data_IF_759814354830
#
_entry.id   IF_759814354830
#
_cell.length_a   1.000
_cell.length_b   1.000
_cell.length_c   1.000
_cell.angle_alpha   90.00
_cell.angle_beta   90.00
_cell.angle_gamma   90.00
#
_symmetry.space_group_name_H-M   'P 1'
#
loop_
_entity.id
_entity.type
_entity.pdbx_description
1 polymer ?
#
# COMPACT_ATOMS: atom_id res chain seq x y z
N UNK A 1 9.42 -30.68 18.06
CA UNK A 1 8.29 -30.82 17.02
C UNK A 1 8.22 -30.20 16.25
N UNK A 2 8.53 -31.11 15.06
CA UNK A 2 8.01 -30.51 13.96
C UNK A 2 7.18 -29.88 13.78
N UNK A 3 7.48 -28.42 13.14
CA UNK A 3 6.54 -27.65 13.26
C UNK A 3 5.70 -28.13 11.89
N UNK A 4 4.28 -28.45 11.57
CA UNK A 4 3.35 -28.53 10.65
C UNK A 4 3.66 -26.93 9.73
N UNK A 5 4.12 -28.38 8.01
CA UNK A 5 4.04 -26.49 7.06
C UNK A 5 2.86 -26.38 6.85
N UNK A 6 2.72 -25.37 6.60
CA UNK A 6 1.46 -24.28 6.00
C UNK A 6 1.89 -24.95 5.14
N UNK A 7 0.11 -25.56 5.03
CA UNK A 7 -0.53 -26.13 3.83
C UNK A 7 -1.11 -25.62 3.01
N UNK A 8 -1.30 -25.86 1.84
CA UNK A 8 -2.16 -25.22 0.43
C UNK A 8 -3.74 -25.37 1.39
N UNK A 9 -4.02 -26.09 2.03
CA UNK A 9 -5.13 -26.21 3.44
C UNK A 9 -5.59 -25.32 4.16
N UNK A 10 -4.55 -24.87 4.19
CA UNK A 10 -4.58 -23.56 5.53
C UNK A 10 -5.45 -22.58 4.57
N UNK A 11 -5.33 -22.17 3.47
CA UNK A 11 -5.60 -21.05 2.49
C UNK A 11 -6.78 -20.75 2.86
N UNK A 12 -8.11 -21.38 2.86
CA UNK A 12 -9.36 -21.20 3.00
C UNK A 12 -9.59 -20.74 4.13
N UNK A 13 -8.91 -20.86 5.37
CA UNK A 13 -9.13 -20.72 6.66
C UNK A 13 -8.44 -18.83 6.69
N UNK A 14 -7.01 -19.03 5.90
CA UNK A 14 -6.98 -17.49 5.76
C UNK A 14 -7.28 -16.37 5.40
N UNK A 15 -8.08 -16.82 4.02
CA UNK A 15 -8.74 -15.76 3.31
C UNK A 15 -9.79 -15.76 3.53
N UNK A 16 -10.90 -17.03 4.64
CA UNK A 16 -12.05 -16.51 5.41
C UNK A 16 -11.82 -15.33 6.17
N UNK A 17 -10.69 -15.22 6.98
CA UNK A 17 -10.11 -14.36 8.29
C UNK A 17 -9.88 -13.08 7.86
N UNK A 18 -9.50 -13.08 6.54
CA UNK A 18 -8.98 -12.26 5.61
C UNK A 18 -10.57 -11.17 5.23
N UNK A 19 -11.13 -11.77 5.06
CA UNK A 19 -12.35 -11.15 4.27
C UNK A 19 -13.47 -10.46 5.24
N UNK A 20 -13.58 -11.26 6.59
CA UNK A 20 -14.38 -11.11 7.68
C UNK A 20 -13.34 -9.88 8.02
N UNK A 21 -12.11 -9.27 8.06
CA UNK A 21 -11.33 -8.37 8.39
C UNK A 21 -11.56 -7.39 7.74
N UNK A 22 -11.60 -7.52 6.77
CA UNK A 22 -12.31 -5.94 5.53
C UNK A 22 -13.85 -5.90 5.35
N UNK A 23 -14.66 -6.61 6.14
CA UNK A 23 -16.11 -6.56 6.36
C UNK A 23 -15.91 -5.45 7.68
N UNK A 24 -15.44 -6.12 8.63
CA UNK A 24 -14.75 -5.05 9.47
C UNK A 24 -14.27 -3.75 9.58
N UNK A 25 -13.99 -3.24 8.39
CA UNK A 25 -13.32 -2.13 7.90
C UNK A 25 -11.86 -1.98 8.60
N UNK A 26 -11.39 -3.16 8.92
CA UNK A 26 -10.02 -3.20 9.78
C UNK A 26 -9.03 -2.61 8.24
N UNK A 27 -8.06 -1.71 8.70
CA UNK A 27 -7.42 -1.17 7.74
C UNK A 27 -5.60 -0.57 9.06
N UNK A 28 -4.84 -1.59 9.01
CA UNK A 28 -3.98 -0.95 9.77
C UNK A 28 -3.00 0.14 8.86
N UNK A 29 -3.71 1.31 9.68
CA UNK A 29 -2.81 2.57 8.50
C UNK A 29 -1.73 2.70 9.69
N UNK A 30 -1.77 2.59 11.08
CA UNK A 30 -0.25 2.46 11.66
C UNK A 30 1.18 1.85 11.44
N UNK A 31 0.78 0.97 10.54
CA UNK A 31 2.13 -0.18 10.18
C UNK A 31 2.82 0.80 9.12
N UNK A 32 2.49 1.92 8.80
CA UNK A 32 3.44 3.16 8.42
C UNK A 32 4.43 3.87 8.76
N UNK A 33 4.45 3.53 9.91
CA UNK A 33 5.32 3.10 10.92
C UNK A 33 6.60 2.46 11.54
N UNK A 34 6.48 1.09 10.62
CA UNK A 34 7.21 -0.02 10.43
C UNK A 34 8.57 0.23 10.14
N UNK A 35 9.92 -0.32 10.53
CA UNK A 35 10.82 -0.30 10.37
C UNK A 35 10.95 -0.45 9.09
N UNK A 36 10.18 -1.69 8.61
CA UNK A 36 10.03 -2.24 7.26
C UNK A 36 9.86 -1.32 6.24
N UNK A 37 9.17 0.06 6.76
CA UNK A 37 8.66 0.78 6.01
C UNK A 37 9.12 2.63 6.47
N UNK A 38 9.64 2.54 7.47
CA UNK A 38 10.51 3.65 8.11
C UNK A 38 12.03 3.48 7.72
N UNK A 39 12.65 4.80 7.44
CA UNK A 39 14.22 4.39 7.20
C UNK A 39 15.24 4.39 8.14
N UNK A 40 16.07 3.62 7.37
CA UNK A 40 17.12 3.18 8.28
C UNK A 40 18.39 4.11 7.48
N UNK A 41 18.57 5.40 8.11
CA UNK A 41 19.31 6.29 7.85
C UNK A 41 20.90 6.10 7.80
N UNK A 42 21.36 5.95 6.30
CA UNK A 42 22.42 6.43 5.90
C UNK A 42 22.80 7.12 4.71
N UNK A 43 23.65 7.16 3.77
CA UNK A 43 24.03 7.75 2.65
C UNK A 43 23.44 6.85 1.35
N UNK A 44 23.13 5.61 1.93
CA UNK A 44 23.37 4.50 1.41
C UNK A 44 21.78 4.19 0.40
N UNK A 45 20.86 5.42 1.49
CA UNK A 45 19.55 5.11 0.84
C UNK A 45 19.02 6.17 0.26
N UNK A 46 20.19 7.13 -0.48
CA UNK A 46 19.31 7.96 -1.37
C UNK A 46 19.15 7.14 -2.68
N UNK A 47 20.19 6.55 -3.33
CA UNK A 47 20.05 5.63 -4.05
C UNK A 47 18.92 4.83 -4.51
N UNK A 48 18.62 3.85 -3.01
CA UNK A 48 17.48 3.40 -2.78
C UNK A 48 16.30 3.88 -3.02
N UNK A 49 15.91 4.98 -2.34
CA UNK A 49 14.78 5.57 -2.32
C UNK A 49 14.44 6.26 -3.28
N UNK A 50 15.80 6.47 -4.17
CA UNK A 50 15.39 6.95 -5.83
C UNK A 50 15.33 6.02 -6.97
N UNK A 51 15.75 5.06 -6.82
CA UNK A 51 15.68 3.61 -7.95
C UNK A 51 13.66 3.38 -7.40
N UNK A 52 13.65 3.36 -5.98
CA UNK A 52 12.20 2.69 -5.79
C UNK A 52 11.42 3.93 -5.87
N UNK A 53 11.63 5.28 -6.53
CA UNK A 53 10.50 6.28 -6.91
C UNK A 53 10.35 5.95 -8.51
N UNK A 54 11.29 5.57 -8.89
CA UNK A 54 11.25 5.32 -10.57
C UNK A 54 10.57 4.03 -10.83
N UNK A 55 10.89 3.02 -9.90
CA UNK A 55 10.24 1.95 -10.10
C UNK A 55 8.39 1.98 -9.77
N UNK A 56 8.27 2.91 -9.18
CA UNK A 56 6.82 3.43 -8.69
C UNK A 56 6.31 3.73 -10.22
N UNK A 57 6.74 4.93 -10.56
CA UNK A 57 6.26 5.65 -11.46
C UNK A 57 6.44 4.55 -12.57
N UNK A 58 7.54 3.56 -12.99
CA UNK A 58 7.03 2.56 -14.50
C UNK A 58 5.88 1.49 -14.13
N UNK A 59 5.92 0.82 -12.77
CA UNK A 59 5.04 0.39 -12.49
C UNK A 59 3.32 0.99 -12.54
N UNK A 60 3.52 2.33 -11.79
CA UNK A 60 2.01 2.86 -12.57
C UNK A 60 1.75 3.23 -13.99
N UNK A 61 2.90 3.54 -14.63
CA UNK A 61 3.00 3.50 -16.11
C UNK A 61 2.36 2.61 -16.86
N UNK A 62 2.81 1.42 -16.27
CA UNK A 62 2.20 0.13 -17.51
C UNK A 62 1.12 -0.80 -16.93
N UNK A 63 0.05 0.09 -15.78
CA UNK A 63 -0.77 -0.79 -15.34
C UNK A 63 -1.77 -0.44 -15.77
N UNK A 64 -2.79 -1.20 -15.80
CA UNK A 64 -4.08 -0.72 -17.53
C UNK A 64 -5.15 0.22 -16.51
N UNK A 65 -5.20 -0.31 -15.27
CA UNK A 65 -6.09 0.39 -14.26
C UNK A 65 -7.20 -1.00 -14.13
N UNK A 66 -7.68 -1.70 -15.02
CA UNK A 66 -8.42 -2.72 -14.66
C UNK A 66 -8.45 -3.44 -13.39
N UNK A 67 -10.05 -3.98 -13.01
CA UNK A 67 -9.39 -4.51 -11.36
C UNK A 67 -8.52 -5.79 -11.26
N UNK A 68 -7.93 -5.87 -10.69
CA UNK A 68 -6.72 -7.32 -10.74
C UNK A 68 -5.78 -6.87 -11.02
N UNK A 69 -5.23 -6.26 -12.24
CA UNK A 69 -4.49 -5.77 -12.67
C UNK A 69 -3.46 -5.01 -11.87
N UNK A 70 -2.89 -5.23 -11.30
CA UNK A 70 -1.50 -4.83 -10.26
C UNK A 70 0.26 -5.16 -11.11
N UNK A 71 0.75 -3.94 -11.01
CA UNK A 71 2.22 -4.48 -11.79
C UNK A 71 3.27 -3.94 -10.56
N UNK A 72 3.89 -4.62 -10.12
CA UNK A 72 5.78 -4.32 -9.62
C UNK A 72 6.39 -4.63 -10.85
N UNK A 73 7.63 -3.60 -10.20
CA UNK A 73 8.99 -3.68 -10.74
C UNK A 73 10.09 -3.39 -10.05
N UNK A 74 10.96 -4.19 -10.19
CA UNK A 74 12.41 -4.00 -10.00
C UNK A 74 13.58 -4.09 -10.67
N UNK A 75 14.89 -3.55 -9.97
CA UNK A 75 16.05 -3.69 -10.79
C UNK A 75 16.89 -5.16 -10.54
N UNK A 76 17.15 -5.56 -11.70
CA UNK A 76 18.19 -6.40 -11.38
C UNK A 76 19.77 -6.13 -11.78
N UNK A 77 20.41 -6.16 -10.76
CA UNK A 77 22.12 -5.16 -11.08
C UNK A 77 23.14 -5.86 -10.81
N UNK A 78 23.08 -7.37 -11.11
CA UNK A 78 24.17 -8.06 -10.49
C UNK A 78 26.20 -7.81 -11.96
N UNK A 79 25.11 -7.79 -13.23
CA UNK A 79 26.13 -7.74 -14.32
C UNK A 79 25.63 -6.82 -15.24
N UNK A 80 24.53 -6.53 -15.77
CA UNK A 80 23.85 -5.15 -16.49
C UNK A 80 22.61 -4.70 -15.57
N UNK A 81 21.80 -3.85 -15.48
CA UNK A 81 20.80 -3.07 -15.14
C UNK A 81 20.03 -4.00 -15.46
N UNK A 82 18.67 -4.59 -15.32
CA UNK A 82 17.65 -5.12 -15.90
C UNK A 82 16.30 -4.52 -15.36
N UNK A 83 15.29 -4.42 -16.03
CA UNK A 83 13.94 -4.55 -15.40
C UNK A 83 13.07 -5.40 -15.10
N UNK A 84 12.85 -5.84 -14.13
CA UNK A 84 12.05 -7.04 -13.72
C UNK A 84 10.60 -6.73 -13.32
N UNK A 85 9.59 -7.65 -14.10
CA UNK A 85 8.47 -6.71 -13.74
C UNK A 85 7.31 -8.06 -13.35
N UNK A 86 6.66 -7.86 -12.75
CA UNK A 86 5.61 -8.75 -12.14
C UNK A 86 3.85 -8.38 -12.60
N UNK A 87 3.25 -9.00 -12.74
CA UNK A 87 1.97 -9.08 -12.82
C UNK A 87 0.89 -9.48 -12.07
N UNK A 88 -0.25 -9.13 -11.60
CA UNK A 88 -1.15 -9.94 -10.55
C UNK A 88 -1.73 -11.13 -11.17
N UNK A 89 -2.27 -11.08 -12.11
CA UNK A 89 -2.78 -11.65 -14.02
C UNK A 89 -1.53 -12.33 -14.66
N UNK A 90 -2.32 -13.25 -15.46
CA UNK A 90 -1.34 -13.56 -16.67
C UNK A 90 -0.54 -12.32 -17.57
N UNK A 91 0.19 -13.09 -17.87
CA UNK A 91 1.22 -11.93 -18.81
C UNK A 91 0.91 -12.11 -19.95
N UNK A 92 0.19 -11.45 -20.75
CA UNK A 92 -0.14 -11.41 -21.95
C UNK A 92 0.61 -10.28 -23.35
N UNK A 93 0.64 -10.92 -24.19
CA UNK A 93 1.21 -10.56 -25.70
C UNK A 93 1.36 -9.12 -25.74
N UNK A 94 -0.37 -8.70 -25.41
CA UNK A 94 -0.29 -6.89 -25.49
C UNK A 94 0.44 -6.26 -23.95
N UNK A 95 0.98 -6.56 -22.76
CA UNK A 95 1.93 -6.59 -21.95
C UNK A 95 3.40 -6.41 -22.55
N UNK A 96 4.14 -7.14 -23.21
CA UNK A 96 5.08 -6.74 -24.07
C UNK A 96 5.26 -5.95 -25.18
N UNK A 97 4.49 -5.51 -26.06
CA UNK A 97 3.84 -4.55 -26.85
C UNK A 97 3.68 -3.70 -25.87
N UNK A 98 3.37 -2.94 -25.10
CA UNK A 98 3.33 -2.06 -24.11
C UNK A 98 4.49 -1.75 -23.20
N UNK A 99 5.30 -2.41 -22.79
CA UNK A 99 6.25 -2.65 -22.21
C UNK A 99 7.29 -1.34 -23.59
N UNK A 100 7.58 -2.34 -24.46
CA UNK A 100 7.94 -1.69 -25.93
C UNK A 100 7.80 -0.58 -26.13
N UNK A 101 6.53 -0.29 -26.03
CA UNK A 101 6.11 1.01 -26.29
C UNK A 101 6.38 2.36 -25.39
N UNK A 102 6.93 1.61 -24.13
CA UNK A 102 6.58 2.50 -23.00
C UNK A 102 8.30 3.28 -22.82
N UNK A 103 9.17 2.05 -23.04
CA UNK A 103 10.57 2.34 -22.97
C UNK A 103 11.13 2.90 -24.39
N UNK A 104 10.46 2.87 -25.68
CA UNK A 104 10.49 3.65 -26.94
C UNK A 104 9.97 5.24 -26.50
N UNK A 105 9.04 5.46 -26.15
CA UNK A 105 8.64 7.09 -25.65
C UNK A 105 9.50 7.04 -24.73
N UNK A 106 9.71 6.57 -23.45
CA UNK A 106 10.45 7.37 -22.78
C UNK A 106 12.27 7.78 -23.22
N UNK A 107 12.42 6.98 -24.29
CA UNK A 107 13.94 7.15 -24.59
C UNK A 107 13.98 8.37 -25.68
N UNK A 108 12.86 8.81 -25.99
CA UNK A 108 12.48 10.13 -27.12
C UNK A 108 12.38 10.77 -26.48
N UNK A 109 11.71 10.76 -25.07
CA UNK A 109 10.87 12.07 -24.41
C UNK A 109 12.67 12.93 -24.13
N UNK A 110 11.92 14.22 -24.03
CA UNK A 110 12.40 15.37 -23.35
C UNK A 110 12.01 15.70 -22.05
N UNK A 111 10.75 15.57 -22.13
CA UNK A 111 10.42 15.77 -20.49
C UNK A 111 8.66 14.71 -20.55
N UNK A 112 8.15 15.00 -19.75
CA UNK A 112 7.05 14.04 -18.87
C UNK A 112 6.03 14.18 -19.81
N UNK A 113 5.90 15.22 -20.33
CA UNK A 113 4.85 15.84 -21.19
C UNK A 113 4.30 14.94 -22.30
N UNK A 114 5.72 14.46 -23.36
CA UNK A 114 5.75 13.66 -24.12
C UNK A 114 5.23 11.90 -24.11
N UNK A 115 5.11 11.92 -23.03
CA UNK A 115 4.11 10.78 -22.54
C UNK A 115 3.01 10.28 -22.00
N UNK A 116 2.17 11.83 -22.56
CA UNK A 116 0.97 11.91 -22.47
C UNK A 116 0.19 11.03 -23.38
N UNK A 117 0.71 10.67 -24.42
CA UNK A 117 -0.31 10.03 -25.58
C UNK A 117 -0.12 8.49 -25.51
N UNK A 118 1.48 8.19 -24.94
CA UNK A 118 1.36 6.67 -24.28
C UNK A 118 -0.06 6.37 -22.91
N UNK A 119 0.10 7.55 -22.09
CA UNK A 119 -0.55 6.99 -20.98
C UNK A 119 -2.59 7.16 -21.34
N UNK A 120 -2.82 7.60 -22.03
CA UNK A 120 -3.67 8.38 -23.17
C UNK A 120 -4.35 7.09 -23.72
N UNK A 121 -3.53 6.11 -24.29
CA UNK A 121 -3.48 4.61 -25.07
C UNK A 121 -3.71 3.95 -23.93
N UNK A 122 -2.30 3.52 -23.45
CA UNK A 122 -2.60 2.76 -22.55
C UNK A 122 -2.87 2.49 -20.97
N UNK A 123 -3.19 3.56 -20.29
CA UNK A 123 -2.84 3.84 -19.00
C UNK A 123 -4.15 4.75 -18.75
N UNK A 124 -5.36 4.61 -19.88
CA UNK A 124 -6.36 5.71 -19.77
C UNK A 124 -7.39 5.04 -18.39
N UNK A 125 -7.73 4.13 -18.54
CA UNK A 125 -8.52 3.63 -17.24
C UNK A 125 -7.68 3.84 -15.70
N UNK A 126 -6.56 3.71 -15.85
CA UNK A 126 -6.14 4.10 -14.41
C UNK A 126 -5.96 5.42 -14.13
N UNK A 127 -5.73 6.71 -15.45
CA UNK A 127 -5.48 8.20 -15.28
C UNK A 127 -6.99 8.46 -14.87
N UNK A 128 -8.01 7.91 -15.60
CA UNK A 128 -9.41 8.80 -15.01
C UNK A 128 -9.62 8.25 -13.37
N UNK A 129 -9.41 6.56 -13.19
CA UNK A 129 -10.09 6.27 -11.93
C UNK A 129 -9.04 7.65 -10.81
N UNK A 130 -7.48 7.11 -10.79
CA UNK A 130 -7.24 8.47 -10.34
C UNK A 130 -7.83 9.87 -10.17
N UNK A 131 -7.99 10.11 -10.96
CA UNK A 131 -8.83 11.91 -11.17
C UNK A 131 -10.35 11.81 -10.29
N UNK A 132 -10.72 10.74 -11.12
CA UNK A 132 -12.44 10.38 -9.99
C UNK A 132 -12.11 10.52 -8.94
N UNK A 133 -11.28 9.26 -8.19
CA UNK A 133 -10.94 9.27 -7.10
C UNK A 133 -10.42 9.94 -5.94
N UNK A 134 -9.40 11.79 -6.56
CA UNK A 134 -9.48 12.88 -6.62
C UNK A 134 -10.57 13.66 -5.99
N UNK A 135 -11.43 13.37 -7.34
CA UNK A 135 -12.32 14.19 -7.28
C UNK A 135 -13.71 13.83 -6.16
N UNK A 136 -13.46 12.40 -5.84
CA UNK A 136 -14.55 11.53 -4.40
C UNK A 136 -13.66 12.14 -3.46
N UNK A 137 -12.68 12.36 -3.57
CA UNK A 137 -11.90 13.19 -1.70
C UNK A 137 -11.94 14.22 -1.97
N UNK A 138 -11.73 15.31 -2.86
CA UNK A 138 -11.76 16.49 -2.90
C UNK A 138 -13.25 17.30 -2.09
N UNK A 139 -14.49 16.51 -2.89
CA UNK A 139 -15.90 16.32 -2.53
C UNK A 139 -16.19 16.12 -1.31
N UNK A 140 -15.96 14.75 -0.61
CA UNK A 140 -15.67 14.63 0.31
C UNK A 140 -15.77 15.63 1.63
N UNK A 141 -14.26 16.48 1.62
CA UNK A 141 -13.86 16.82 2.53
C UNK A 141 -14.25 19.16 2.27
N UNK A 142 -15.32 18.45 3.20
CA UNK A 142 -15.58 20.14 2.91
C UNK A 142 -14.75 21.54 3.79
N UNK A 143 -13.76 21.98 2.88
CA UNK A 143 -12.80 22.97 3.72
C UNK A 143 -13.29 23.86 3.56
N UNK A 144 -14.41 24.29 3.62
CA UNK A 144 -14.79 25.63 3.90
C UNK A 144 -14.96 25.66 5.11
N UNK A 145 -15.47 25.22 6.05
CA UNK A 145 -15.82 25.22 7.05
C UNK A 145 -14.35 25.31 8.12
N UNK A 146 -13.33 24.52 7.57
CA UNK A 146 -12.25 24.31 8.56
C UNK A 146 -11.39 25.31 7.88
N UNK A 147 -11.60 26.83 6.85
CA UNK A 147 -10.93 28.12 6.43
C UNK A 147 -11.23 29.06 7.67
N UNK A 148 -12.08 28.67 8.29
CA UNK A 148 -12.74 29.72 9.17
C UNK A 148 -12.00 29.96 10.27
N UNK A 149 -11.81 28.12 11.21
CA UNK A 149 -11.09 28.13 12.17
C UNK A 149 -9.08 28.50 12.11
N UNK A 150 -9.02 28.33 10.77
CA UNK A 150 -7.67 27.87 10.45
C UNK A 150 -7.13 29.80 10.50
N UNK A 151 -6.08 30.26 11.01
CA UNK A 151 -4.87 31.42 10.80
C UNK A 151 -4.10 31.00 9.48
N UNK A 152 -4.16 31.51 8.89
CA UNK A 152 -3.48 31.61 7.51
C UNK A 152 -2.23 32.81 8.22
N UNK A 153 -1.15 32.08 7.37
CA UNK A 153 0.17 33.09 7.55
C UNK A 153 0.18 33.34 5.79
N UNK A 154 1.63 34.02 5.88
CA UNK A 154 2.33 35.09 4.03
C UNK A 154 2.11 33.54 3.64
N UNK A 155 1.45 34.15 1.96
CA UNK A 155 1.37 32.92 0.53
C UNK A 155 2.76 32.35 1.00
N UNK A 156 3.69 32.96 1.03
CA UNK A 156 4.52 32.30 1.35
C UNK A 156 5.04 30.78 2.17
N UNK A 157 4.42 30.86 3.50
CA UNK A 157 4.52 30.13 4.14
C UNK A 157 3.19 29.19 4.12
N UNK A 158 2.45 29.93 2.94
CA UNK A 158 0.96 28.58 2.80
C UNK A 158 1.21 27.81 2.40
N UNK A 159 2.06 28.11 1.09
CA UNK A 159 2.41 27.43 -0.18
C UNK A 159 3.73 27.42 -0.39
N UNK A 160 4.55 26.63 0.63
CA UNK A 160 5.96 26.66 0.25
C UNK A 160 6.08 25.85 -0.93
N UNK A 161 7.36 26.01 -1.70
CA UNK A 161 7.64 25.49 -3.13
C UNK A 161 6.73 25.85 -4.32
N UNK A 162 5.97 26.62 -4.18
CA UNK A 162 4.85 27.01 -4.88
C UNK A 162 4.62 28.55 -5.66
N UNK A 163 6.26 29.19 -5.66
CA UNK A 163 6.22 30.49 -5.94
C UNK A 163 6.35 30.63 -7.47
N UNK A 164 7.08 30.27 -8.14
CA UNK A 164 6.93 29.62 -9.43
C UNK A 164 5.51 29.61 -10.64
N UNK A 165 4.47 28.73 -9.63
CA UNK A 165 3.47 28.82 -10.25
C UNK A 165 2.22 29.65 -9.67
N UNK A 166 1.84 30.37 -8.98
CA UNK A 166 1.54 30.85 -8.10
C UNK A 166 2.02 32.62 -8.72
N UNK A 167 2.90 32.91 -9.00
CA UNK A 167 3.76 34.28 -9.86
C UNK A 167 3.01 34.18 -10.85
N UNK A 168 2.47 33.21 -11.43
CA UNK A 168 2.32 32.61 -12.86
C UNK A 168 1.35 32.87 -13.29
N UNK A 169 -0.07 32.43 -11.91
CA UNK A 169 -1.22 32.02 -11.70
C UNK A 169 -2.20 33.29 -11.12
N UNK A 170 -1.14 34.23 -9.69
CA UNK A 170 -1.84 34.70 -8.92
C UNK A 170 -0.96 36.15 -8.83
N UNK A 171 -0.73 37.18 -10.51
CA UNK A 171 0.04 38.06 -10.64
C UNK A 171 -0.54 39.46 -9.27
N UNK A 172 -1.72 39.16 -8.65
CA UNK A 172 -2.04 40.42 -7.69
C UNK A 172 -1.79 39.92 -6.83
N UNK A 173 -1.80 40.85 -5.47
CA UNK A 173 -1.85 40.68 -4.24
C UNK A 173 -3.33 39.75 -3.58
N UNK A 174 -3.13 38.04 -4.27
CA UNK A 174 -3.98 37.37 -3.91
C UNK A 174 -3.81 36.87 -2.54
N UNK A 175 -4.80 37.07 -1.64
CA UNK A 175 -4.70 36.24 -0.17
C UNK A 175 -4.16 34.59 -0.11
N UNK A 176 -4.22 34.20 1.08
CA UNK A 176 -3.73 32.76 0.64
C UNK A 176 -5.30 31.69 0.98
N UNK A 177 -6.27 32.39 1.34
CA UNK A 177 -7.94 31.69 1.64
C UNK A 177 -8.07 31.86 -0.14
N UNK A 178 -8.14 33.09 -0.63
CA UNK A 178 -8.36 33.06 -1.95
C UNK A 178 -7.85 31.79 -3.18
N UNK A 179 -6.66 32.14 -2.82
CA UNK A 179 -5.56 31.17 -3.71
C UNK A 179 -6.17 29.39 -3.31
N UNK A 180 -5.94 29.59 -1.93
CA UNK A 180 -6.68 27.83 -1.33
C UNK A 180 -8.10 27.50 -2.21
N UNK A 181 -8.64 28.18 -1.74
CA UNK A 181 -10.30 28.23 -2.69
C UNK A 181 -10.44 27.86 -4.10
N UNK A 182 -9.54 29.01 -4.58
CA UNK A 182 -9.19 28.39 -6.42
C UNK A 182 -8.71 27.38 -6.67
N UNK A 183 -7.93 26.84 -5.88
CA UNK A 183 -7.09 25.45 -5.96
C UNK A 183 -7.71 24.33 -5.61
N UNK A 184 -8.48 24.54 -4.82
CA UNK A 184 -9.73 23.45 -4.37
C UNK A 184 -10.72 23.66 -5.79
N UNK A 185 -11.49 24.82 -5.94
CA UNK A 185 -12.32 24.98 -7.10
C UNK A 185 -11.73 24.22 -8.31
N UNK A 186 -11.06 24.47 -8.75
CA UNK A 186 -10.35 24.20 -9.72
C UNK A 186 -10.02 22.43 -9.99
N UNK A 187 -9.28 22.16 -8.93
CA UNK A 187 -9.40 20.50 -8.66
C UNK A 187 -10.80 19.92 -8.27
N UNK A 188 -11.97 20.41 -7.96
CA UNK A 188 -13.45 19.72 -8.35
C UNK A 188 -13.67 19.86 -9.72
N UNK A 189 -13.61 20.90 -10.26
CA UNK A 189 -14.34 20.74 -11.69
C UNK A 189 -13.17 20.25 -12.72
N UNK A 190 -12.26 20.55 -12.15
CA UNK A 190 -11.15 19.73 -13.79
C UNK A 190 -11.23 18.50 -13.53
N UNK A 191 -11.34 17.47 -12.09
CA UNK A 191 -11.52 16.22 -11.94
C UNK A 191 -12.80 15.51 -12.36
N UNK A 192 -13.62 16.45 -13.18
CA UNK A 192 -15.06 16.00 -13.82
C UNK A 192 -14.66 15.60 -15.31
N UNK A 193 -13.17 16.88 -15.83
CA UNK A 193 -12.98 16.41 -17.02
C UNK A 193 -12.68 14.54 -17.40
N UNK A 194 -12.86 14.32 -18.76
CA UNK A 194 -12.69 12.84 -19.17
C UNK A 194 -10.85 13.16 -19.99
N UNK A 195 -10.25 12.44 -19.44
CA UNK A 195 -8.81 12.22 -20.30
C UNK A 195 -8.96 11.73 -21.18
N UNK A 196 -8.75 12.02 -22.24
CA UNK A 196 -8.50 11.56 -23.94
C UNK A 196 -6.90 11.76 -24.61
N UNK A 197 -7.12 11.28 -25.84
CA UNK A 197 -5.82 11.49 -26.16
C UNK A 197 -5.66 12.84 -27.38
N UNK A 198 -6.14 13.97 -27.11
CA UNK A 198 -6.26 15.29 -27.59
C UNK A 198 -5.08 16.35 -26.77
N UNK A 199 -5.06 17.32 -27.36
CA UNK A 199 -4.01 18.67 -26.20
C UNK A 199 -4.90 19.02 -25.46
N UNK A 200 -6.22 19.44 -25.64
CA UNK A 200 -7.04 20.18 -24.82
C UNK A 200 -7.32 18.86 -23.49
N UNK A 201 -7.64 17.72 -23.42
CA UNK A 201 -7.31 16.88 -22.57
C UNK A 201 -5.91 16.90 -21.49
N UNK A 202 -4.82 17.00 -22.47
CA UNK A 202 -3.19 17.24 -21.82
C UNK A 202 -3.42 18.46 -21.21
N UNK A 203 -3.55 19.28 -22.07
CA UNK A 203 -3.79 20.72 -21.40
C UNK A 203 -4.45 20.73 -20.07
N UNK A 204 -5.47 20.32 -19.60
CA UNK A 204 -6.18 20.40 -18.86
C UNK A 204 -5.26 19.14 -17.39
N UNK A 205 -4.92 17.97 -17.92
CA UNK A 205 -4.34 17.21 -17.23
C UNK A 205 -3.08 17.76 -16.60
N UNK A 206 -2.22 18.83 -17.19
CA UNK A 206 -1.17 18.79 -17.17
C UNK A 206 -1.03 20.02 -16.09
N UNK A 207 -2.43 20.91 -16.02
CA UNK A 207 -2.58 22.12 -15.01
C UNK A 207 -3.22 21.41 -13.67
N UNK A 208 -3.99 20.27 -13.91
CA UNK A 208 -4.49 19.58 -12.68
C UNK A 208 -3.67 19.07 -11.88
N UNK A 209 -2.27 18.32 -12.22
CA UNK A 209 -0.92 17.96 -11.85
C UNK A 209 -0.22 19.19 -11.27
N UNK A 210 -0.04 20.07 -11.64
CA UNK A 210 0.28 21.26 -10.89
C UNK A 210 -0.37 21.88 -9.88
N UNK A 211 -1.58 21.83 -9.95
CA UNK A 211 -2.43 22.53 -8.71
C UNK A 211 -2.41 21.56 -7.92
N UNK A 212 -2.42 19.95 -8.22
CA UNK A 212 -2.22 19.18 -7.00
C UNK A 212 -1.29 18.69 -6.09
N UNK A 213 0.10 19.48 -7.10
CA UNK A 213 1.20 20.03 -6.61
C UNK A 213 1.00 20.87 -5.44
N UNK A 214 0.57 21.61 -5.40
CA UNK A 214 0.54 23.05 -4.69
C UNK A 214 -0.45 22.46 -3.91
N UNK A 215 -1.67 21.95 -3.73
CA UNK A 215 -2.84 21.40 -2.67
C UNK A 215 -1.77 20.79 -1.54
N UNK A 216 -1.32 19.57 -2.18
CA UNK A 216 -0.61 18.29 -1.25
C UNK A 216 0.33 18.91 -0.29
N UNK A 217 0.93 20.13 -0.77
CA UNK A 217 2.31 20.74 0.19
C UNK A 217 1.98 21.81 1.00
N UNK A 218 0.88 22.45 0.76
CA UNK A 218 0.26 23.44 1.41
C UNK A 218 0.00 23.43 2.86
N UNK A 219 0.40 24.69 3.25
CA UNK A 219 0.49 24.32 5.21
C UNK A 219 -0.89 23.88 5.83
N UNK A 220 -1.88 24.17 5.25
CA UNK A 220 -3.60 24.01 5.92
C UNK A 220 -3.73 22.30 5.59
N UNK A 221 -3.60 22.05 4.65
CA UNK A 221 -3.43 20.52 4.22
C UNK A 221 -2.54 19.67 5.63
N UNK A 222 -1.97 20.22 5.20
CA UNK A 222 -0.30 20.03 6.72
C UNK A 222 -1.22 19.47 8.07
N UNK A 223 -1.43 21.45 8.12
CA UNK A 223 -2.32 21.13 9.70
C UNK A 223 -3.30 19.98 9.63
N UNK A 224 -4.35 19.94 8.89
CA UNK A 224 -5.35 19.11 8.84
C UNK A 224 -5.15 17.63 8.66
N UNK A 225 -3.83 17.31 8.61
CA UNK A 225 -3.17 15.91 8.58
C UNK A 225 -2.20 15.69 9.78
N UNK A 226 -1.69 16.59 10.71
CA UNK A 226 -0.46 16.71 12.01
C UNK A 226 -1.35 17.31 12.91
N UNK A 227 -2.25 17.92 13.23
CA UNK A 227 -2.85 18.88 13.84
C UNK A 227 -3.76 17.96 15.20
N UNK A 228 -3.48 18.02 16.20
CA UNK A 228 -4.27 16.57 16.85
C UNK A 228 -5.62 17.56 17.18
N UNK A 229 -5.89 19.02 17.42
CA UNK A 229 -6.96 19.05 17.47
C UNK A 229 -8.51 19.25 16.72
N UNK A 230 -7.53 18.87 15.32
CA UNK A 230 -8.58 18.06 14.23
C UNK A 230 -9.10 16.64 14.55
N UNK A 231 -10.51 16.19 14.57
CA UNK A 231 -11.03 15.57 14.62
C UNK A 231 -10.62 14.33 13.81
N UNK A 232 -10.51 13.38 14.62
CA UNK A 232 -9.82 12.08 14.04
C UNK A 232 -10.33 11.71 12.31
N UNK A 233 -11.77 11.84 12.20
CA UNK A 233 -12.57 11.36 11.04
C UNK A 233 -11.93 12.35 10.15
N UNK A 234 -12.12 14.00 10.43
CA UNK A 234 -11.75 14.68 9.18
C UNK A 234 -9.65 14.66 9.03
N UNK A 235 -8.99 14.36 9.94
CA UNK A 235 -7.47 13.77 9.51
C UNK A 235 -7.58 12.90 8.38
N UNK A 236 -7.75 11.65 9.04
CA UNK A 236 -8.38 10.87 7.78
C UNK A 236 -8.78 11.09 6.83
N UNK A 237 -9.77 12.05 6.67
CA UNK A 237 -10.27 12.39 5.26
C UNK A 237 -9.45 13.16 4.49
N UNK A 238 -8.55 14.14 5.09
CA UNK A 238 -7.55 15.37 4.93
C UNK A 238 -5.99 14.34 4.23
N UNK A 239 -6.04 13.13 5.25
CA UNK A 239 -4.74 12.29 4.67
C UNK A 239 -5.08 11.34 3.11
N UNK A 240 -6.21 11.36 3.11
CA UNK A 240 -6.85 10.82 2.08
C UNK A 240 -6.80 11.91 0.90
N UNK A 241 -7.13 12.77 1.23
CA UNK A 241 -7.59 13.58 0.05
C UNK A 241 -5.80 14.20 -0.39
N UNK A 242 -4.96 14.06 0.72
CA UNK A 242 -3.51 14.08 0.44
C UNK A 242 -2.51 13.47 -0.54
N UNK A 243 -3.07 12.26 0.06
CA UNK A 243 -2.32 10.78 -1.01
C UNK A 243 -3.30 10.47 -2.31
N UNK A 244 -4.50 11.50 -2.37
CA UNK A 244 -5.24 11.21 -3.90
C UNK A 244 -4.40 12.42 -4.69
N UNK A 245 -4.14 13.71 -4.25
CA UNK A 245 -3.53 14.65 -4.62
C UNK A 245 -2.11 13.78 -5.38
N UNK A 246 -1.48 13.28 -4.60
CA UNK A 246 0.07 12.64 -4.37
C UNK A 246 -0.12 11.79 -6.03
N UNK A 247 -1.04 10.90 -5.72
CA UNK A 247 -1.30 9.84 -6.80
C UNK A 247 -1.70 10.35 -8.46
N UNK A 248 -1.71 11.68 -8.41
CA UNK A 248 -2.38 12.25 -9.94
C UNK A 248 -0.70 13.14 -10.19
N UNK A 249 -0.71 13.62 -9.34
CA UNK A 249 1.11 14.68 -9.26
C UNK A 249 1.96 13.67 -9.60
N UNK A 250 2.08 12.17 -9.16
CA UNK A 250 3.34 10.86 -9.68
C UNK A 250 3.61 10.80 -11.49
N UNK A 251 2.77 11.12 -11.76
CA UNK A 251 2.92 11.39 -13.58
C UNK A 251 4.48 12.00 -13.69
N UNK A 252 4.32 13.72 -13.43
CA UNK A 252 5.28 14.26 -13.51
C UNK A 252 7.04 13.53 -13.01
N UNK A 253 6.84 13.11 -12.29
CA UNK A 253 7.84 12.36 -12.01
C UNK A 253 8.40 11.36 -13.17
N UNK A 254 7.89 11.07 -14.00
CA UNK A 254 8.54 10.39 -15.29
C UNK A 254 9.35 11.05 -15.57
N UNK A 255 10.46 12.34 -15.64
CA UNK A 255 11.39 12.64 -15.98
C UNK A 255 12.74 12.18 -15.07
N UNK A 256 11.75 12.03 -13.79
CA UNK A 256 13.33 10.77 -13.26
C UNK A 256 13.87 9.53 -14.12
N UNK A 257 12.46 9.18 -14.70
CA UNK A 257 12.73 7.66 -15.48
C UNK A 257 13.17 8.24 -16.81
N UNK A 258 12.77 9.28 -17.45
CA UNK A 258 13.56 9.61 -18.69
C UNK A 258 14.97 9.96 -18.37
N UNK A 259 15.38 10.73 -17.35
CA UNK A 259 17.01 10.66 -16.81
C UNK A 259 17.92 9.32 -16.33
N UNK A 260 16.80 8.77 -15.76
CA UNK A 260 17.42 7.46 -15.44
C UNK A 260 18.10 6.77 -16.52
N UNK A 261 16.82 6.76 -17.90
CA UNK A 261 17.06 6.29 -19.10
C UNK A 261 17.97 6.55 -20.35
N UNK A 262 17.98 8.19 -19.74
CA UNK A 262 19.23 8.77 -20.77
C UNK A 262 20.99 8.55 -20.08
N UNK A 263 20.95 8.34 -19.03
CA UNK A 263 21.91 7.74 -18.30
C UNK A 263 22.32 6.60 -18.43
N UNK A 264 21.63 5.80 -18.97
CA UNK A 264 21.66 4.26 -19.74
C UNK A 264 21.44 3.78 -20.74
N UNK A 265 22.17 4.56 -21.49
CA UNK A 265 21.76 4.65 -23.22
C UNK A 265 21.54 3.24 -23.94
N UNK A 266 22.06 2.35 -23.37
CA UNK A 266 21.69 1.20 -24.26
C UNK A 266 20.33 0.37 -24.04
N UNK A 267 20.11 -0.84 -24.72
CA UNK A 267 19.12 -1.63 -24.33
C UNK A 267 19.09 -1.95 -22.85
N UNK A 268 18.53 -1.65 -22.04
CA UNK A 268 17.50 -2.38 -20.60
C UNK A 268 16.99 -3.22 -20.78
N UNK A 269 17.52 -4.31 -20.65
CA UNK A 269 16.74 -5.71 -21.01
C UNK A 269 15.68 -5.33 -19.83
N UNK A 270 14.55 -6.09 -20.76
CA UNK A 270 13.18 -6.76 -19.72
C UNK A 270 12.33 -7.52 -19.97
N UNK A 271 12.13 -8.27 -18.39
CA UNK A 271 11.39 -9.80 -18.86
C UNK A 271 10.57 -9.50 -17.53
N UNK A 272 9.37 -10.14 -17.69
CA UNK A 272 8.51 -10.35 -17.13
C UNK A 272 8.28 -11.84 -16.36
N UNK A 273 8.47 -11.92 -15.02
CA UNK A 273 8.18 -13.30 -14.29
C UNK A 273 6.76 -13.68 -14.89
N UNK A 274 7.55 -14.81 -15.33
CA UNK A 274 6.31 -15.62 -15.93
C UNK A 274 6.33 -17.49 -15.10
N UNK A 275 7.31 -17.55 -14.09
CA UNK A 275 7.40 -18.48 -13.25
C UNK A 275 6.09 -19.30 -12.63
N UNK A 276 5.26 -20.26 -12.70
CA UNK A 276 4.37 -21.00 -11.63
C UNK A 276 5.26 -21.47 -10.38
N UNK A 277 4.85 -21.19 -9.48
CA UNK A 277 5.15 -21.67 -8.24
C UNK A 277 4.43 -22.92 -7.40
N UNK A 278 4.71 -24.12 -7.87
CA UNK A 278 4.33 -25.13 -6.97
C UNK A 278 4.03 -24.95 -5.40
N UNK A 279 3.08 -25.50 -4.99
CA UNK A 279 3.28 -25.56 -3.40
C UNK A 279 3.09 -24.27 -2.71
N UNK A 280 2.13 -23.33 -3.79
CA UNK A 280 1.92 -22.03 -3.17
C UNK A 280 -0.10 -22.08 -3.01
N UNK A 281 -0.52 -21.11 -2.63
CA UNK A 281 -1.75 -21.40 -2.26
C UNK A 281 -2.75 -20.53 -3.31
N UNK A 282 -2.06 -20.72 -4.62
CA UNK A 282 -2.81 -20.14 -5.72
C UNK A 282 -3.87 -21.08 -6.33
N UNK A 283 -5.20 -20.80 -6.40
CA UNK A 283 -5.77 -22.02 -7.01
C UNK A 283 -7.61 -21.44 -6.95
N UNK A 284 -8.47 -21.87 -7.25
CA UNK A 284 -9.76 -21.76 -7.14
C UNK A 284 -10.22 -22.35 -5.96
N UNK A 285 -10.89 -22.12 -4.97
CA UNK A 285 -11.56 -22.25 -3.20
C UNK A 285 -13.35 -21.97 -3.34
N UNK A 286 -13.52 -22.90 -2.55
CA UNK A 286 -14.92 -22.32 -1.75
C UNK A 286 -14.83 -21.97 -0.34
N UNK A 287 -15.40 -20.61 -0.69
CA UNK A 287 -15.39 -20.03 1.01
C UNK A 287 -15.78 -20.71 1.65
N UNK A 288 -15.22 -21.13 3.23
CA UNK A 288 -16.38 -21.86 4.43
C UNK A 288 -17.55 -21.22 4.63
N UNK A 289 -18.44 -21.99 4.92
CA UNK A 289 -20.09 -21.52 5.06
C UNK A 289 -20.74 -20.27 5.51
N UNK A 290 -19.65 -19.80 6.29
CA UNK A 290 -20.41 -19.01 7.31
C UNK A 290 -19.26 -17.93 7.82
N UNK A 291 -19.93 -16.39 7.89
CA UNK A 291 -18.80 -16.03 8.74
C UNK A 291 -18.21 -15.94 10.48
N UNK A 292 -19.79 -16.59 10.76
CA UNK A 292 -19.85 -17.43 12.13
C UNK A 292 -19.18 -18.57 12.38
N UNK A 293 -19.02 -19.28 11.27
CA UNK A 293 -17.67 -20.45 11.34
C UNK A 293 -16.19 -20.03 11.59
N UNK A 294 -15.86 -18.75 11.05
CA UNK A 294 -15.02 -18.39 10.83
C UNK A 294 -14.79 -17.85 12.19
N UNK A 295 -15.87 -16.86 13.01
CA UNK A 295 -15.63 -15.82 14.21
C UNK A 295 -15.54 -17.49 15.54
N UNK A 296 -16.51 -18.50 15.19
CA UNK A 296 -15.91 -19.54 16.12
C UNK A 296 -14.60 -20.25 16.03
N UNK A 297 -14.13 -20.55 14.81
CA UNK A 297 -12.52 -20.77 14.22
C UNK A 297 -11.58 -19.50 15.19
N UNK A 298 -11.64 -18.31 15.03
CA UNK A 298 -11.29 -17.50 15.75
C UNK A 298 -10.70 -17.56 17.11
N UNK A 299 -12.23 -17.43 17.98
CA UNK A 299 -12.11 -17.47 19.15
C UNK A 299 -12.24 -18.55 20.35
N UNK A 300 -12.09 -20.20 19.36
CA UNK A 300 -11.77 -21.27 20.04
C UNK A 300 -13.17 -21.64 20.80
N UNK A 301 -14.33 -20.70 20.86
CA UNK A 301 -15.26 -20.95 21.42
C UNK A 301 -16.66 -19.91 20.74
N UNK A 302 -17.75 -20.92 21.11
CA UNK A 302 -18.59 -20.29 20.57
C UNK A 302 -19.44 -18.87 20.48
N UNK A 303 -19.68 -18.09 19.31
CA UNK A 303 -19.39 -16.57 19.99
C UNK A 303 -20.92 -16.49 20.77
N UNK A 304 -20.75 -15.52 21.42
CA UNK A 304 -21.92 -14.47 22.88
C UNK A 304 -22.91 -14.18 21.33
N UNK A 305 -23.93 -14.27 21.89
CA UNK A 305 -25.61 -13.54 21.51
C UNK A 305 -25.06 -11.98 20.89
N UNK A 306 -24.54 -11.92 21.62
CA UNK A 306 -24.37 -9.85 21.16
C UNK A 306 -23.38 -10.16 19.53
N UNK A 307 -22.04 -10.72 19.69
CA UNK A 307 -21.55 -10.30 18.81
C UNK A 307 -21.57 -11.00 17.87
N UNK A 308 -22.84 -12.58 17.59
CA UNK A 308 -23.40 -12.94 16.34
C UNK A 308 -24.29 -12.02 16.05
N UNK A 309 -25.16 -10.71 16.94
CA UNK A 309 -26.03 -10.10 16.14
C UNK A 309 -25.34 -8.74 15.71
N UNK A 310 -24.12 -8.18 16.28
CA UNK A 310 -23.36 -7.04 15.94
C UNK A 310 -22.64 -7.79 14.17
N UNK A 311 -22.13 -8.89 13.97
CA UNK A 311 -21.85 -9.38 12.83
C UNK A 311 -22.45 -9.81 12.04
N UNK A 312 -23.91 -9.87 12.27
CA UNK A 312 -24.78 -10.39 11.37
C UNK A 312 -25.77 -9.15 10.79
N UNK A 313 -25.38 -7.74 11.63
CA UNK A 313 -25.68 -6.60 11.16
C UNK A 313 -24.53 -6.16 10.00
N UNK A 314 -23.26 -6.31 10.27
CA UNK A 314 -22.47 -5.96 9.64
C UNK A 314 -21.97 -6.75 8.01
N UNK A 315 -22.68 -8.17 8.20
CA UNK A 315 -21.97 -9.32 7.38
C UNK A 315 -23.05 -9.45 6.98
N UNK A 316 -24.16 -9.63 5.85
CA UNK A 316 -24.86 -9.59 5.07
C UNK A 316 -24.56 -10.79 4.60
N UNK A 317 -25.42 -11.75 4.95
CA UNK A 317 -25.48 -13.57 4.83
C UNK A 317 -25.10 -13.43 3.43
N UNK A 318 -26.48 -13.24 2.77
CA UNK A 318 -26.19 -13.34 1.12
C UNK A 318 -24.85 -13.12 0.41
N UNK A 319 -24.14 -12.11 1.03
CA UNK A 319 -22.67 -11.57 0.02
C UNK A 319 -21.77 -12.87 0.78
N UNK A 320 -21.77 -13.71 1.75
CA UNK A 320 -20.77 -14.42 1.96
C UNK A 320 -20.55 -15.81 1.32
N UNK A 321 -21.73 -16.25 1.41
CA UNK A 321 -21.64 -18.15 0.64
C UNK A 321 -21.69 -18.17 -0.56
N UNK A 322 -21.93 -17.28 -1.79
CA UNK A 322 -21.83 -17.09 -3.20
C UNK A 322 -20.42 -17.09 -4.07
N UNK A 323 -19.41 -17.31 -3.22
CA UNK A 323 -18.63 -17.11 -3.63
C UNK A 323 -17.33 -18.03 -3.50
N UNK A 324 -16.92 -18.69 -4.84
CA UNK A 324 -15.64 -19.24 -4.94
C UNK A 324 -14.77 -18.16 -4.72
N UNK A 325 -13.68 -18.23 -4.46
CA UNK A 325 -12.26 -17.32 -4.50
C UNK A 325 -11.27 -17.78 -5.20
N UNK A 326 -10.77 -17.26 -5.84
CA UNK A 326 -9.36 -17.27 -6.50
C UNK A 326 -7.95 -16.62 -5.59
N UNK A 327 -7.34 -17.08 -4.40
CA UNK A 327 -6.16 -16.19 -4.39
C UNK A 327 -4.98 -16.40 -5.17
N UNK A 328 -4.69 -15.41 -5.47
CA UNK A 328 -3.38 -15.18 -6.42
C UNK A 328 -2.13 -14.39 -5.66
N UNK A 329 -0.74 -15.19 -6.13
CA UNK A 329 0.32 -14.47 -5.34
C UNK A 329 0.82 -13.19 -5.53
N UNK A 330 0.49 -12.34 -4.80
CA UNK A 330 1.05 -10.74 -5.17
C UNK A 330 1.97 -10.40 -5.73
N UNK A 331 2.11 -9.57 -6.56
CA UNK A 331 3.10 -8.78 -7.60
C UNK A 331 4.58 -8.59 -7.07
N UNK A 332 4.16 -8.53 -5.63
CA UNK A 332 5.80 -8.02 -4.99
C UNK A 332 6.26 -9.51 -3.97
N UNK A 333 5.45 -10.32 -3.72
CA UNK A 333 5.92 -11.65 -3.73
C UNK A 333 6.54 -12.17 -5.00
N UNK A 334 5.92 -12.17 -5.95
CA UNK A 334 6.21 -12.75 -7.10
C UNK A 334 7.49 -12.27 -7.39
N UNK A 335 7.90 -10.81 -7.35
CA UNK A 335 9.37 -10.37 -7.28
C UNK A 335 10.24 -10.84 -6.51
N UNK A 336 9.79 -10.95 -5.05
CA UNK A 336 10.63 -11.42 -3.82
C UNK A 336 11.28 -13.36 -4.41
N UNK A 337 10.14 -13.73 -4.65
CA UNK A 337 10.49 -15.29 -4.90
C UNK A 337 11.18 -15.66 -6.11
N UNK A 338 11.24 -14.42 -6.88
CA UNK A 338 11.79 -14.88 -8.19
C UNK A 338 13.40 -14.69 -7.82
N UNK A 339 13.49 -13.34 -7.38
CA UNK A 339 14.95 -12.31 -6.91
C UNK A 339 15.42 -13.53 -5.81
N UNK A 340 15.37 -13.54 -4.45
CA UNK A 340 15.96 -14.22 -3.62
C UNK A 340 16.56 -15.49 -4.33
N UNK A 341 16.04 -15.88 -5.07
CA UNK A 341 16.43 -17.41 -5.42
C UNK A 341 17.74 -17.11 -6.49
N UNK A 342 17.52 -16.09 -7.43
CA UNK A 342 19.26 -15.66 -8.14
C UNK A 342 19.96 -14.90 -7.36
N UNK A 343 19.37 -13.92 -6.56
CA UNK A 343 20.41 -13.48 -5.82
C UNK A 343 21.64 -13.77 -4.75
N UNK A 344 23.36 -13.53 -5.35
CA UNK A 344 23.67 -14.35 -4.26
C UNK A 344 23.60 -13.93 -2.69
N UNK A 345 23.65 -14.87 -1.89
CA UNK A 345 23.20 -14.12 -0.28
C UNK A 345 24.71 -13.97 0.20
N UNK A 346 24.93 -12.19 0.53
CA UNK A 346 26.02 -11.81 0.80
C UNK A 346 26.15 -12.30 2.50
N UNK A 347 27.76 -12.53 2.58
CA UNK A 347 28.06 -12.79 4.28
C UNK A 347 28.16 -12.17 4.80
N UNK A 348 28.18 -10.49 4.12
CA UNK A 348 28.49 -9.13 5.44
C UNK A 348 26.63 -9.54 5.94
N UNK A 349 27.58 -8.79 7.40
CA UNK A 349 26.23 -8.71 8.09
C UNK A 349 25.12 -7.18 7.41
N UNK A 350 25.35 -6.58 6.65
CA UNK A 350 24.66 -5.67 6.00
C UNK A 350 23.67 -6.02 5.00
N UNK A 351 22.50 -6.21 5.40
CA UNK A 351 21.41 -6.47 4.34
C UNK A 351 21.41 -5.22 3.03
N UNK A 352 21.36 -6.68 1.90
CA UNK A 352 21.12 -5.77 0.88
C UNK A 352 19.34 -5.15 0.72
N UNK A 353 19.66 -3.67 0.57
CA UNK A 353 17.78 -2.99 0.38
C UNK A 353 17.73 -3.17 -1.32
N UNK A 354 16.72 -3.41 -1.15
CA UNK A 354 16.30 -4.16 -2.95
C UNK A 354 14.96 -3.57 -2.83
N UNK A 355 14.60 -2.36 -3.61
CA UNK A 355 13.22 -1.43 -4.20
C UNK A 355 12.53 -2.70 -4.96
N UNK A 356 11.55 -2.26 -4.47
CA UNK A 356 9.85 -2.83 -5.20
C UNK A 356 9.25 -1.73 -5.47
N UNK A 357 8.81 -1.14 -6.40
CA UNK A 357 8.15 -0.22 -7.10
C UNK A 357 6.95 -0.81 -7.00
N UNK A 358 5.94 0.04 -7.02
CA UNK A 358 4.19 -1.01 -7.64
C UNK A 358 3.51 -0.10 -7.77
N UNK A 359 2.05 -0.16 -8.75
CA UNK A 359 1.39 0.51 -9.48
C UNK A 359 0.13 0.56 -8.26
N UNK A 360 0.13 -0.38 -6.82
CA UNK A 360 -0.44 0.09 -5.68
C UNK A 360 0.29 -0.05 -4.64
N UNK A 361 0.01 0.51 -3.36
CA UNK A 361 0.56 0.02 -2.05
C UNK A 361 0.25 -1.20 -1.77
N UNK A 362 1.17 -1.77 -1.19
CA UNK A 362 1.60 -3.19 -0.35
C UNK A 362 0.26 -3.44 0.09
N UNK A 363 -0.23 -4.09 0.54
CA UNK A 363 -1.52 -5.14 1.18
C UNK A 363 -1.11 -5.49 2.37
N UNK A 364 -1.77 -5.89 3.67
CA UNK A 364 -1.55 -6.25 5.11
C UNK A 364 -1.08 -6.97 5.30
N UNK A 365 -1.17 -8.81 3.85
CA UNK A 365 -0.49 -9.84 3.90
C UNK A 365 0.84 -9.72 3.54
N UNK A 366 1.22 -8.79 1.93
CA UNK A 366 2.33 -8.62 1.49
C UNK A 366 3.58 -7.82 2.14
N UNK A 367 3.24 -7.15 3.42
CA UNK A 367 4.03 -6.22 4.27
C UNK A 367 4.18 -6.94 5.86
N UNK A 368 3.23 -7.77 6.48
CA UNK A 368 3.28 -8.57 7.26
C UNK A 368 4.61 -10.13 6.92
N UNK A 369 4.25 -10.45 5.42
CA UNK A 369 5.55 -11.54 5.28
C UNK A 369 6.68 -10.97 5.01
N UNK A 370 6.83 -9.83 4.38
CA UNK A 370 8.15 -9.31 4.06
C UNK A 370 8.60 -8.75 5.15
N UNK A 371 8.20 -8.20 5.80
CA UNK A 371 8.76 -7.81 7.83
C UNK A 371 9.74 -9.51 7.87
N UNK A 372 8.77 -9.83 8.34
CA UNK A 372 9.06 -11.55 8.87
C UNK A 372 10.38 -12.00 8.07
N UNK A 373 10.09 -11.95 6.56
CA UNK A 373 11.24 -12.36 5.47
C UNK A 373 12.19 -11.07 5.23
N UNK A 374 12.66 -10.22 5.64
CA UNK A 374 13.49 -9.09 5.71
C UNK A 374 14.10 -9.39 7.53
N UNK A 375 13.42 -9.94 8.34
CA UNK A 375 14.37 -9.63 9.44
C UNK A 375 14.70 -10.86 9.53
N UNK A 376 14.85 -12.04 8.65
CA UNK A 376 15.40 -13.70 8.91
C UNK A 376 16.13 -13.62 7.45
N UNK A 377 16.25 -12.93 6.70
CA UNK A 377 17.13 -12.99 5.62
C UNK A 377 18.47 -12.02 5.40
N UNK A 378 19.52 -12.27 4.62
CA UNK A 378 20.55 -10.65 4.29
C UNK A 378 19.69 -10.32 3.20
N UNK A 379 18.31 -9.90 2.90
CA UNK A 379 17.89 -9.17 2.17
C UNK A 379 17.15 -8.06 2.87
N UNK A 380 16.86 -7.16 2.42
CA UNK A 380 16.37 -5.61 2.82
C UNK A 380 14.74 -5.43 1.76
N UNK A 381 14.08 -6.23 1.24
CA UNK A 381 12.86 -5.99 0.43
C UNK A 381 12.03 -4.96 0.86
N UNK A 382 11.80 -3.67 0.17
CA UNK A 382 10.75 -2.73 0.15
C UNK A 382 10.06 -2.06 -0.61
N UNK A 383 9.07 -1.30 -0.28
CA UNK A 383 7.82 -1.06 -1.04
C UNK A 383 7.39 0.65 -0.94
N UNK A 384 7.02 1.04 -1.70
CA UNK A 384 6.34 2.58 -1.23
C UNK A 384 5.81 2.79 -0.25
N UNK A 385 5.27 1.88 0.65
CA UNK A 385 4.89 1.69 1.66
C UNK A 385 3.31 0.79 1.66
N UNK A 386 2.88 0.98 2.64
CA UNK A 386 1.45 -0.40 2.62
C UNK A 386 -0.02 0.49 2.56
N UNK A 387 -0.45 0.01 2.26
CA UNK A 387 -2.08 0.40 2.55
C UNK A 387 -2.79 -0.43 3.88
N UNK A 388 -1.95 -1.19 4.25
CA UNK A 388 -2.96 -1.86 5.40
C UNK A 388 -4.41 -2.77 5.25
N UNK A 389 -4.67 -2.81 4.25
CA UNK A 389 -5.64 -3.39 4.05
C UNK A 389 -5.54 -5.07 3.63
N UNK A 390 -6.08 -5.62 4.23
CA UNK A 390 -6.80 -7.30 3.81
C UNK A 390 -7.08 -7.58 2.67
N UNK A 391 -6.81 -8.59 2.09
CA UNK A 391 -7.25 -8.85 0.73
C UNK A 391 -7.45 -10.75 0.74
N UNK A 392 -8.79 -11.22 1.01
CA UNK A 392 -8.89 -12.11 0.89
C UNK A 392 -8.40 -13.27 -0.27
N UNK A 393 -8.30 -12.51 -1.46
CA UNK A 393 -7.28 -12.80 -2.79
C UNK A 393 -5.81 -13.13 -2.83
N UNK A 394 -5.30 -12.96 -1.24
CA UNK A 394 -4.00 -12.92 -1.17
C UNK A 394 -3.35 -14.16 -1.24
N UNK A 395 -2.60 -14.98 -1.92
CA UNK A 395 -2.44 -16.68 -1.63
C UNK A 395 -1.06 -16.15 -0.87
N UNK A 396 -0.82 -17.75 0.08
CA UNK A 396 0.27 -18.31 0.65
C UNK A 396 1.63 -18.91 -0.40
N UNK A 397 2.41 -17.69 -0.28
CA UNK A 397 3.95 -18.72 -0.74
C UNK A 397 4.54 -20.09 -0.32
N UNK A 398 4.05 -20.56 0.05
CA UNK A 398 4.08 -21.96 0.82
C UNK A 398 5.15 -22.47 0.66
N UNK A 399 5.52 -23.77 -0.02
CA UNK A 399 6.89 -24.19 -0.43
C UNK A 399 7.75 -23.39 -1.09
N UNK A 400 7.36 -22.42 -2.05
CA UNK A 400 7.91 -21.50 -2.29
C UNK A 400 8.41 -20.46 -1.74
N UNK A 401 7.59 -19.81 -0.90
CA UNK A 401 8.57 -18.97 0.06
C UNK A 401 9.31 -19.24 0.89
N UNK A 402 9.45 -20.83 1.13
CA UNK A 402 10.76 -21.85 1.89
C UNK A 402 12.10 -21.46 1.89
N UNK A 403 13.25 -20.12 2.01
CA UNK A 403 14.21 -20.40 1.45
C UNK A 403 15.24 -20.80 2.73
N UNK A 404 14.56 -21.70 3.30
CA UNK A 404 15.48 -21.90 4.46
C UNK A 404 15.78 -21.06 5.52
N UNK A 405 14.15 -20.19 5.76
CA UNK A 405 13.80 -19.00 6.73
C UNK A 405 13.29 -19.74 7.61
N UNK A 406 13.57 -18.95 9.13
CA UNK A 406 13.19 -19.34 10.17
C UNK A 406 12.54 -18.07 10.95
N UNK A 407 11.97 -17.87 11.49
CA UNK A 407 10.26 -18.49 11.82
C UNK A 407 10.15 -18.50 9.84
N UNK A 408 8.98 -19.10 9.76
CA UNK A 408 8.36 -19.23 8.35
C UNK A 408 7.22 -18.31 7.95
N UNK A 409 8.06 -17.28 7.33
CA UNK A 409 6.91 -16.25 6.73
C UNK A 409 5.77 -16.47 6.67
N UNK A 410 5.08 -17.35 6.54
CA UNK A 410 3.72 -17.80 6.09
C UNK A 410 2.72 -17.99 7.54
N UNK A 411 3.94 -18.63 8.39
CA UNK A 411 3.25 -19.05 9.42
C UNK A 411 3.07 -17.24 10.61
N UNK A 412 3.93 -16.83 10.42
CA UNK A 412 4.21 -15.42 10.94
C UNK A 412 2.34 -14.33 9.80
N UNK A 413 2.54 -14.65 8.62
CA UNK A 413 1.18 -13.84 8.34
C UNK A 413 -0.07 -14.55 8.71
N UNK A 414 -0.06 -15.57 8.63
CA UNK A 414 -1.28 -16.80 9.53
C UNK A 414 -1.63 -16.33 10.89
N UNK A 415 -0.99 -16.56 11.88
CA UNK A 415 -0.71 -15.81 13.17
C UNK A 415 -1.20 -14.21 13.31
N UNK A 416 -0.54 -13.29 12.15
CA UNK A 416 -0.47 -11.90 12.47
C UNK A 416 -2.20 -11.72 12.23
N UNK A 417 -2.52 -12.25 11.18
CA UNK A 417 -4.09 -12.41 10.89
C UNK A 417 -5.15 -12.94 11.88
N UNK A 418 -4.95 -13.75 12.37
CA UNK A 418 -4.98 -14.24 13.21
C UNK A 418 -5.81 -13.10 14.56
N UNK A 419 -4.50 -12.64 14.89
CA UNK A 419 -4.12 -11.88 16.03
C UNK A 419 -5.32 -10.49 16.37
N UNK A 420 -5.15 -9.98 14.39
CA UNK A 420 -6.06 -8.61 14.79
C UNK A 420 -7.54 -8.91 14.63
N UNK A 421 -7.51 -10.18 14.02
CA UNK A 421 -8.98 -10.63 13.91
C UNK A 421 -9.88 -10.59 15.05
N UNK A 422 -9.00 -11.08 16.11
CA UNK A 422 -9.04 -11.88 17.27
C UNK A 422 -9.41 -10.30 18.62
N UNK A 423 -8.51 -9.01 18.08
CA UNK A 423 -8.63 -8.15 18.79
C UNK A 423 -9.73 -7.52 17.95
N UNK A 424 -10.19 -7.47 16.54
CA UNK A 424 -11.18 -6.72 15.99
C UNK A 424 -12.39 -7.06 16.41
N UNK A 425 -12.76 -8.62 16.92
CA UNK A 425 -13.88 -9.43 17.37
C UNK A 425 -14.53 -9.06 19.08
N UNK A 426 -13.22 -8.62 19.79
CA UNK A 426 -12.94 -8.53 21.62
C UNK A 426 -13.73 -6.79 20.97
N UNK A 427 -13.30 -6.07 20.22
CA UNK A 427 -13.97 -4.68 20.43
C UNK A 427 -15.16 -4.77 19.98
N UNK A 428 -16.10 -5.29 19.41
CA UNK A 428 -17.49 -5.46 19.27
C UNK A 428 -18.35 -6.29 20.46
N UNK A 429 -17.39 -6.97 21.71
CA UNK A 429 -18.15 -7.03 22.76
C UNK A 429 -18.45 -6.38 23.53
N UNK A 430 -19.57 -5.88 24.00
CA UNK A 430 -19.76 -4.74 25.05
C UNK A 430 -19.32 -4.76 26.61
N UNK A 431 -19.13 -5.80 26.87
CA UNK A 431 -18.74 -6.28 28.12
C UNK A 431 -17.86 -7.67 28.72
N UNK A 432 -16.64 -7.33 28.04
CA UNK A 432 -15.20 -7.23 28.38
C UNK A 432 -14.91 -6.20 30.26
N UNK A 433 -14.75 -6.06 30.71
CA UNK A 433 -14.83 -5.64 32.04
C UNK A 433 -13.75 -4.53 31.94
N UNK A 434 -13.63 -3.28 31.92
CA UNK A 434 -12.79 -2.23 32.08
C UNK A 434 -11.35 -2.43 31.67
N UNK A 435 -10.71 -2.61 30.92
CA UNK A 435 -9.25 -3.00 30.95
C UNK A 435 -8.65 -2.63 32.06
N UNK A 436 -8.08 -2.61 32.67
CA UNK A 436 -7.06 -2.73 33.97
C UNK A 436 -6.70 -1.65 33.07
N UNK A 437 -6.56 -0.35 33.04
CA UNK A 437 -5.82 1.01 32.87
C UNK A 437 -4.17 0.38 33.39
N UNK A 438 -3.24 0.78 32.56
CA UNK A 438 -2.15 0.41 32.84
C UNK A 438 -1.18 1.38 33.99
N UNK A 439 -2.28 2.11 34.93
CA UNK A 439 -2.20 3.01 35.57
C UNK A 439 -2.33 2.01 37.16
N UNK A 440 -2.15 0.66 37.01
CA UNK A 440 -1.90 -0.06 38.19
C UNK A 440 -0.73 -1.12 37.70
N UNK A 441 0.23 -0.91 36.68
CA UNK A 441 1.72 -1.15 36.81
C UNK A 441 2.81 -0.43 37.87
N UNK A 442 1.91 0.54 39.45
CA UNK A 442 3.24 0.68 40.03
C UNK A 442 2.01 0.16 41.92
N UNK A 443 2.11 -1.19 41.87
CA UNK A 443 2.38 -1.72 43.50
C UNK A 443 2.56 -2.83 43.30
N UNK A 444 3.67 -3.46 44.10
CA UNK A 444 3.90 -4.75 43.70
C UNK A 444 3.12 -5.49 45.17
N UNK A 445 2.53 -6.60 44.55
CA UNK A 445 3.07 -8.25 45.32
C UNK A 445 2.24 -9.21 44.95
N UNK A 446 3.44 -9.81 45.18
CA UNK A 446 4.07 -11.36 43.85
C UNK A 446 2.46 -12.57 45.04
N UNK A 447 1.63 -12.76 44.14
CA UNK A 447 1.46 -13.90 44.24
C UNK A 447 0.03 -14.52 43.19
N UNK A 448 -0.20 -14.75 42.23
CA UNK A 448 -1.73 -14.96 41.60
C UNK A 448 -1.24 -16.15 40.58
N UNK A 449 -1.56 -17.35 40.78
CA UNK A 449 -1.50 -18.59 39.70
C UNK A 449 -2.59 -18.38 38.54
N UNK A 450 -2.41 -17.79 37.59
CA UNK A 450 -3.16 -18.15 36.32
C UNK A 450 -3.45 -19.65 35.72
N UNK A 451 -4.59 -19.65 35.59
CA UNK A 451 -4.74 -20.93 34.03
C UNK A 451 -3.86 -21.56 33.07
N UNK A 452 -3.90 -22.23 32.65
CA UNK A 452 -2.46 -23.06 32.40
C UNK A 452 -2.65 -22.53 30.67
N UNK A 453 -3.41 -22.25 29.81
CA UNK A 453 -3.07 -21.73 28.45
C UNK A 453 -2.76 -20.91 27.58
N UNK A 454 -2.08 -19.87 28.27
CA UNK A 454 -1.05 -18.79 27.53
C UNK A 454 0.17 -18.74 26.78
N UNK A 455 0.81 -20.12 26.60
CA UNK A 455 1.92 -20.37 26.18
C UNK A 455 2.68 -19.58 24.72
N UNK A 456 1.34 -19.62 24.10
CA UNK A 456 1.29 -18.93 22.57
C UNK A 456 1.72 -17.68 22.36
N UNK A 457 1.33 -17.02 23.50
CA UNK A 457 0.87 -15.46 23.38
C UNK A 457 2.08 -14.54 23.89
N UNK A 458 3.03 -15.29 24.80
CA UNK A 458 4.44 -14.74 25.24
C UNK A 458 5.07 -14.91 24.50
N UNK A 459 5.17 -15.60 23.50
CA UNK A 459 5.85 -15.58 22.34
C UNK A 459 6.10 -14.33 21.44
N UNK A 460 4.83 -13.73 21.10
CA UNK A 460 5.11 -12.99 19.97
C UNK A 460 5.18 -11.21 21.01
N UNK A 461 4.29 -11.19 22.29
CA UNK A 461 4.82 -10.21 23.14
C UNK A 461 6.01 -9.69 23.31
N UNK A 462 6.52 -10.99 23.90
CA UNK A 462 8.43 -10.65 23.92
C UNK A 462 9.10 -10.61 22.62
N UNK A 463 8.76 -11.11 21.60
CA UNK A 463 9.35 -10.85 20.01
C UNK A 463 9.35 -9.08 19.93
N UNK A 464 7.99 -8.84 20.54
CA UNK A 464 7.43 -7.24 20.24
C UNK A 464 8.63 -5.94 20.98
N UNK A 465 8.60 -6.52 22.62
CA UNK A 465 9.45 -6.02 23.41
C UNK A 465 11.02 -5.74 23.22
N UNK A 466 11.53 -7.54 23.57
CA UNK A 466 13.04 -7.25 23.34
C UNK A 466 13.77 -6.94 21.81
N UNK A 467 13.00 -5.82 21.13
CA UNK A 467 13.89 -4.90 20.22
C UNK A 467 13.34 -3.51 20.26
N UNK A 468 12.83 -3.10 21.43
CA UNK A 468 12.99 -1.58 21.03
C UNK A 468 13.38 -1.68 23.01
N UNK A 469 14.76 -2.41 23.19
CA UNK A 469 15.50 -1.56 24.49
C UNK A 469 16.52 -1.10 23.96
#
# INVERSE_FOLDING_TARGET
MASSIPTKEEQPQLSANLRLLDWLGYCDLDMLSSPAIASNGAASEKNVRWDLRILDVIAVCLTTGNAGNVVAAAFYKEQKISLVLAKSSNVEDADNDRVAAFLSTIRNANNWLDILPFLAKYSRKNVKKRIEKLHKSISALDLELEVVEYEFKSVTAEFPRSQHYLSLSYPDKATPEFILSDLVNYCKTMSTIKFQNDQLSFKNFVRLTSVANVLRNCAFLNYLTTDTKVGPERRFEAARLKRRLTKVYQYTRIDQVIGFCKRYPGDIPVYWIKDQYPGTGEGLYDMPDGPMDVVKHALDEPAAQVLTASISQLVPAKKWGQLSFNPRLHTELRIILHLARTLPRSPTLRKTMLPIGCSKRSCLCCTLWMKSFNQNSSFQWMTGGSHGKPYENWALPGDAGRMGIRPDPDETVIAGIHHRLVQELDTLMPEQLPRKSDELASTGSDNYRYPKTWESTKYYDELDRRHWG
#
